data_IF_764721354561
#
_entry.id   IF_764721354561
#
_cell.length_a   1.000
_cell.length_b   1.000
_cell.length_c   1.000
_cell.angle_alpha   90.00
_cell.angle_beta   90.00
_cell.angle_gamma   90.00
#
_symmetry.space_group_name_H-M   'P 1'
#
loop_
_entity.id
_entity.type
_entity.pdbx_description
1 polymer ?
#
# COMPACT_ATOMS: atom_id res chain seq x y z
N UNK A 1 -2.39 -21.20 -40.26
CA UNK A 1 -1.05 -21.47 -39.67
C UNK A 1 -0.93 -23.13 -39.87
N UNK A 2 0.65 -22.97 -40.14
CA UNK A 2 1.44 -24.21 -41.23
C UNK A 2 1.52 -25.46 -40.24
N UNK A 3 0.93 -26.04 -40.57
CA UNK A 3 0.60 -27.32 -39.52
C UNK A 3 1.85 -27.95 -38.62
N UNK A 4 3.35 -27.93 -39.37
CA UNK A 4 4.60 -28.12 -39.12
C UNK A 4 4.63 -27.33 -37.97
N UNK A 5 4.97 -26.03 -37.89
CA UNK A 5 4.78 -24.95 -36.52
C UNK A 5 3.96 -25.40 -35.76
N UNK A 6 2.33 -25.76 -35.82
CA UNK A 6 1.87 -26.02 -35.10
C UNK A 6 2.21 -26.85 -34.15
N UNK A 7 2.33 -28.08 -35.23
CA UNK A 7 3.13 -29.21 -33.92
C UNK A 7 4.44 -29.03 -33.50
N UNK A 8 5.62 -28.62 -34.30
CA UNK A 8 6.91 -28.09 -33.20
C UNK A 8 6.27 -27.07 -32.20
N UNK A 9 5.15 -25.99 -32.25
CA UNK A 9 4.96 -25.06 -31.19
C UNK A 9 4.20 -26.31 -29.95
N UNK A 10 3.49 -27.35 -30.46
CA UNK A 10 3.01 -28.24 -29.08
C UNK A 10 4.15 -28.74 -28.40
N UNK A 11 5.04 -29.51 -29.59
CA UNK A 11 6.15 -30.46 -28.72
C UNK A 11 7.18 -29.22 -27.81
N UNK A 12 7.35 -27.91 -28.14
CA UNK A 12 7.97 -27.38 -27.05
C UNK A 12 7.12 -26.60 -26.07
N UNK A 13 5.67 -26.62 -25.99
CA UNK A 13 5.14 -25.98 -24.78
C UNK A 13 5.56 -27.71 -23.75
N UNK A 14 4.93 -28.85 -24.34
CA UNK A 14 5.00 -30.03 -23.51
C UNK A 14 6.18 -30.12 -23.00
N UNK A 15 7.04 -29.88 -23.71
CA UNK A 15 8.73 -29.91 -23.40
C UNK A 15 9.32 -28.87 -21.97
N UNK A 16 8.17 -27.73 -22.34
CA UNK A 16 8.88 -26.68 -21.12
C UNK A 16 7.87 -26.80 -19.77
N UNK A 17 6.50 -27.37 -20.12
CA UNK A 17 6.11 -28.17 -18.90
C UNK A 17 6.64 -29.14 -17.96
N UNK A 18 7.16 -30.37 -18.97
CA UNK A 18 8.14 -31.24 -18.42
C UNK A 18 8.73 -30.37 -17.54
N UNK A 19 9.91 -29.59 -17.79
CA UNK A 19 11.18 -29.21 -17.31
C UNK A 19 11.11 -28.29 -16.42
N UNK A 20 9.45 -27.50 -16.19
CA UNK A 20 9.27 -26.58 -15.66
C UNK A 20 8.08 -26.32 -14.79
N UNK A 21 7.65 -27.73 -14.93
CA UNK A 21 6.38 -27.43 -14.51
C UNK A 21 4.77 -27.01 -15.03
N UNK A 22 4.03 -27.73 -15.04
CA UNK A 22 2.90 -27.18 -15.13
C UNK A 22 2.30 -25.64 -15.13
N UNK A 23 1.94 -25.01 -16.41
CA UNK A 23 1.44 -23.36 -15.88
C UNK A 23 2.20 -22.52 -15.93
N UNK A 24 3.47 -23.11 -16.63
CA UNK A 24 5.11 -22.46 -16.71
C UNK A 24 4.74 -21.21 -17.79
N UNK A 25 4.08 -21.86 -19.34
CA UNK A 25 3.83 -21.04 -20.06
C UNK A 25 2.47 -21.06 -20.13
N UNK A 26 1.45 -20.06 -20.30
CA UNK A 26 0.27 -20.01 -20.90
C UNK A 26 -0.22 -18.50 -21.36
N UNK A 27 -1.43 -19.11 -22.49
CA UNK A 27 -1.96 -17.98 -23.04
C UNK A 27 -2.55 -16.88 -22.60
N UNK A 28 -2.28 -15.36 -22.72
CA UNK A 28 -2.55 -14.39 -22.04
C UNK A 28 -3.84 -14.02 -21.85
N UNK A 29 -4.93 -14.92 -23.14
CA UNK A 29 -6.05 -14.80 -23.09
C UNK A 29 -7.37 -15.96 -22.38
N UNK A 30 -6.21 -16.49 -21.69
CA UNK A 30 -6.86 -18.09 -20.81
C UNK A 30 -7.32 -17.44 -19.85
N UNK A 31 -8.29 -18.06 -19.38
CA UNK A 31 -8.89 -17.42 -17.70
C UNK A 31 -7.99 -17.60 -16.81
N UNK A 32 -7.08 -18.71 -16.95
CA UNK A 32 -5.93 -18.96 -15.91
C UNK A 32 -5.11 -17.84 -16.27
N UNK A 33 -5.12 -16.82 -16.98
CA UNK A 33 -4.04 -15.62 -17.19
C UNK A 33 -4.64 -14.13 -16.68
N UNK A 34 -5.84 -14.47 -16.12
CA UNK A 34 -6.62 -13.55 -15.76
C UNK A 34 -5.74 -13.38 -13.88
N UNK A 35 -4.76 -12.66 -13.92
CA UNK A 35 -4.21 -12.53 -12.91
C UNK A 35 -5.09 -11.60 -11.70
N UNK A 36 -6.13 -12.68 -10.71
CA UNK A 36 -6.15 -11.71 -9.82
C UNK A 36 -5.23 -11.18 -8.94
N UNK A 37 -5.03 -9.86 -8.78
CA UNK A 37 -4.18 -9.76 -7.40
C UNK A 37 -4.57 -9.09 -6.42
N UNK A 38 -4.48 -9.80 -5.13
CA UNK A 38 -5.04 -9.93 -4.18
C UNK A 38 -4.39 -8.27 -3.39
N UNK A 39 -5.57 -7.45 -2.88
CA UNK A 39 -5.15 -6.07 -2.31
C UNK A 39 -5.54 -5.76 -0.96
N UNK A 40 -4.30 -4.94 -0.55
CA UNK A 40 -4.83 -3.89 1.11
C UNK A 40 -5.25 -3.03 0.76
N UNK A 41 -6.85 -2.70 1.81
CA UNK A 41 -6.93 -1.01 1.29
C UNK A 41 -5.62 0.15 2.06
N UNK A 42 -5.81 1.05 1.59
CA UNK A 42 -5.35 1.84 1.98
C UNK A 42 -5.53 2.57 3.54
N UNK A 43 -6.79 2.36 3.66
CA UNK A 43 -7.55 2.89 4.68
C UNK A 43 -8.37 4.27 3.81
N UNK A 44 -7.90 4.55 2.75
CA UNK A 44 -8.67 5.99 2.00
C UNK A 44 -9.58 4.97 1.31
N UNK A 45 -10.67 5.40 0.61
CA UNK A 45 -11.53 4.61 -0.40
C UNK A 45 -11.20 5.38 -1.67
N UNK A 46 -10.98 7.14 -1.57
CA UNK A 46 -10.66 7.66 -2.98
C UNK A 46 -9.67 7.42 -3.53
N UNK A 47 -8.35 6.90 -2.79
CA UNK A 47 -6.87 6.13 -3.19
C UNK A 47 -7.20 4.89 -3.14
N UNK A 48 -8.30 4.15 -2.53
CA UNK A 48 -8.39 2.75 -2.97
C UNK A 48 -8.83 2.73 -4.52
N UNK A 49 -9.63 3.61 -5.09
CA UNK A 49 -10.76 3.59 -6.13
C UNK A 49 -9.64 4.50 -7.28
N UNK A 50 -8.23 4.93 -6.91
CA UNK A 50 -7.36 6.06 -7.78
C UNK A 50 -6.47 4.99 -8.51
N UNK A 51 -6.55 3.51 -7.26
CA UNK A 51 -5.31 2.22 -7.64
C UNK A 51 -6.15 1.61 -8.94
N UNK A 52 -7.10 1.75 -8.59
CA UNK A 52 -8.30 0.81 -9.89
C UNK A 52 -8.12 -0.29 -9.55
N UNK A 53 -7.75 -0.90 -8.51
CA UNK A 53 -7.68 -2.38 -8.14
C UNK A 53 -8.19 -2.55 -7.09
N UNK A 54 -8.57 -1.54 -6.24
CA UNK A 54 -9.25 -1.10 -5.27
C UNK A 54 -8.44 -1.20 -3.65
N UNK A 55 -7.26 -1.06 -3.83
CA UNK A 55 -6.19 -1.36 -2.47
C UNK A 55 -4.58 -0.89 -3.67
N UNK A 56 -3.73 -1.67 -2.47
CA UNK A 56 -2.20 -1.73 -2.77
C UNK A 56 -2.18 -3.51 -3.09
N UNK A 57 -0.97 -3.47 -4.25
CA UNK A 57 -1.14 -4.92 -4.72
C UNK A 57 -0.44 -5.57 -3.88
N UNK A 58 -0.92 -7.11 -3.01
CA UNK A 58 -0.11 -8.07 -2.52
C UNK A 58 0.93 -8.61 -3.42
N UNK A 59 1.94 -9.01 -3.10
CA UNK A 59 3.23 -9.82 -3.83
C UNK A 59 4.25 -8.53 -5.09
N UNK A 60 4.16 -7.64 -4.54
CA UNK A 60 4.38 -6.43 -5.07
C UNK A 60 5.04 -5.11 -4.47
N UNK A 61 6.51 -4.14 -4.77
CA UNK A 61 7.00 -3.30 -4.43
C UNK A 61 6.07 -2.28 -4.67
N UNK A 62 5.88 -1.33 -3.73
CA UNK A 62 4.97 0.00 -3.16
C UNK A 62 6.22 0.85 -3.21
N UNK A 63 6.41 2.03 -3.67
CA UNK A 63 7.01 3.33 -3.49
C UNK A 63 6.23 4.01 -2.60
N UNK A 64 5.98 4.86 -1.87
CA UNK A 64 5.47 6.21 -1.03
C UNK A 64 6.13 7.14 -1.41
N UNK A 65 6.24 8.12 -1.76
CA UNK A 65 7.39 9.09 -1.62
C UNK A 65 6.70 10.53 -1.71
N UNK A 66 6.96 11.71 -0.87
CA UNK A 66 6.70 13.19 -0.58
C UNK A 66 7.65 13.72 0.03
N UNK A 67 7.14 15.10 0.31
CA UNK A 67 7.70 16.27 1.48
C UNK A 67 7.53 15.33 3.11
N UNK A 68 8.65 15.70 3.94
CA UNK A 68 8.49 15.34 5.09
C UNK A 68 7.09 15.85 5.52
N UNK A 69 6.40 15.23 6.75
CA UNK A 69 5.51 15.65 7.51
C UNK A 69 3.87 15.48 6.06
N UNK A 70 4.21 14.88 4.88
CA UNK A 70 3.21 14.83 4.16
C UNK A 70 2.06 13.43 4.68
N UNK A 71 2.45 12.73 5.77
CA UNK A 71 1.48 11.63 5.90
C UNK A 71 1.70 10.31 5.24
N UNK A 72 3.26 10.55 5.34
CA UNK A 72 3.59 8.98 4.31
C UNK A 72 3.55 7.69 5.69
N UNK A 73 4.26 8.05 6.72
CA UNK A 73 4.09 7.07 7.90
C UNK A 73 2.49 6.86 8.15
N UNK A 74 1.81 7.48 8.20
CA UNK A 74 0.32 7.67 8.80
C UNK A 74 -0.53 7.14 7.59
N UNK A 75 -0.37 7.35 6.66
CA UNK A 75 -0.61 6.13 5.32
C UNK A 75 -0.39 4.61 5.21
N UNK A 76 0.66 4.82 5.77
CA UNK A 76 1.54 3.11 5.83
C UNK A 76 1.24 2.07 7.04
N UNK A 77 0.79 2.94 8.14
CA UNK A 77 0.08 2.01 9.63
C UNK A 77 -1.41 2.04 9.59
N UNK A 78 -1.73 2.78 8.47
CA UNK A 78 -3.31 2.66 8.13
C UNK A 78 -3.40 1.67 7.09
N UNK A 79 -2.28 1.18 6.19
CA UNK A 79 -2.54 0.06 5.19
C UNK A 79 -2.19 -1.22 6.20
N UNK A 80 -1.60 -1.17 7.29
CA UNK A 80 -0.86 -2.21 8.01
C UNK A 80 -2.22 -2.54 8.86
N UNK A 81 -2.69 -1.76 9.30
CA UNK A 81 -3.64 -1.50 10.33
C UNK A 81 -5.34 -2.58 9.38
N UNK A 82 -5.53 -2.27 8.12
CA UNK A 82 -6.08 -2.77 7.11
C UNK A 82 -5.87 -4.28 6.82
N UNK A 83 -4.32 -4.57 6.40
CA UNK A 83 -3.90 -5.89 6.58
C UNK A 83 -4.04 -6.85 7.42
N UNK A 84 -3.60 -6.23 8.58
CA UNK A 84 -4.48 -7.02 9.78
C UNK A 84 -5.32 -7.23 10.00
N UNK A 85 -6.24 -6.30 10.04
CA UNK A 85 -8.11 -6.60 9.72
C UNK A 85 -8.46 -7.68 8.82
N UNK A 86 -7.75 -7.86 8.00
CA UNK A 86 -7.90 -8.93 6.92
C UNK A 86 -7.12 -10.48 7.35
N UNK A 87 -6.32 -10.67 8.60
CA UNK A 87 -5.69 -11.94 8.90
C UNK A 87 -4.54 -11.37 8.38
N UNK A 88 -3.85 -10.64 7.95
CA UNK A 88 -2.32 -10.60 7.45
C UNK A 88 -1.38 -10.35 8.48
N UNK A 89 -0.26 -10.82 8.38
CA UNK A 89 0.86 -10.64 9.53
C UNK A 89 1.44 -9.98 8.55
N UNK A 90 1.77 -8.40 9.63
CA UNK A 90 2.68 -7.37 9.05
C UNK A 90 4.28 -6.81 9.98
N UNK A 91 5.03 -6.36 9.20
CA UNK A 91 6.49 -6.10 9.82
C UNK A 91 6.74 -4.63 9.75
N UNK A 92 7.29 -3.64 10.15
CA UNK A 92 7.86 -2.46 10.25
C UNK A 92 9.36 -2.58 10.27
N UNK A 93 10.10 -2.29 9.37
CA UNK A 93 11.62 -1.91 9.27
C UNK A 93 11.55 -0.51 9.60
N UNK A 94 12.04 -0.15 11.29
CA UNK A 94 12.15 1.13 11.32
C UNK A 94 13.99 1.49 11.52
N UNK A 95 13.90 2.00 9.89
CA UNK A 95 15.48 2.52 9.99
C UNK A 95 15.35 4.18 10.56
N UNK A 96 14.52 4.84 10.34
CA UNK A 96 14.57 6.22 11.12
C UNK A 96 14.53 6.11 12.74
N UNK A 97 14.25 5.08 13.12
CA UNK A 97 13.56 4.62 14.75
C UNK A 97 12.89 5.84 15.49
N UNK A 98 11.73 6.31 14.75
CA UNK A 98 10.77 7.10 14.65
C UNK A 98 9.20 6.41 14.81
N UNK A 99 9.31 5.40 15.01
CA UNK A 99 7.69 4.63 15.34
C UNK A 99 7.45 4.84 16.19
N UNK A 100 5.90 5.75 16.84
CA UNK A 100 5.31 5.57 18.05
C UNK A 100 4.62 4.69 17.96
N UNK A 101 4.28 3.72 19.09
CA UNK A 101 3.58 2.70 19.00
C UNK A 101 2.17 2.85 20.27
N UNK A 102 2.03 4.51 20.34
CA UNK A 102 1.18 4.92 20.64
C UNK A 102 0.23 5.68 19.69
N UNK A 103 0.90 6.47 18.31
CA UNK A 103 0.03 6.83 17.52
C UNK A 103 -0.61 5.58 16.64
N UNK A 104 0.41 4.64 16.54
CA UNK A 104 -0.01 3.36 15.48
C UNK A 104 -0.88 2.67 16.08
N UNK A 105 -1.23 2.55 17.55
CA UNK A 105 -2.30 2.06 17.84
C UNK A 105 -3.74 2.76 17.33
N UNK A 106 -3.80 4.31 17.93
CA UNK A 106 -4.69 5.11 17.69
C UNK A 106 -5.17 5.00 16.23
N UNK A 107 -4.24 4.58 14.92
CA UNK A 107 -4.63 4.26 13.39
C UNK A 107 -5.28 3.05 13.47
N UNK A 108 -5.08 2.22 14.34
CA UNK A 108 -6.11 0.93 14.79
C UNK A 108 -5.04 0.25 14.22
N UNK A 109 -3.82 -0.49 14.04
CA UNK A 109 -3.00 -0.82 14.36
C UNK A 109 -2.64 -1.77 15.31
N UNK A 110 -2.64 -3.14 15.41
CA UNK A 110 -2.82 -4.40 16.61
C UNK A 110 -0.99 -4.06 16.55
N UNK A 111 -0.67 -3.45 18.04
CA UNK A 111 0.72 -3.40 18.11
C UNK A 111 1.52 -4.57 18.37
N UNK A 112 0.67 -5.21 19.27
CA UNK A 112 1.06 -6.68 19.80
C UNK A 112 1.35 -7.78 18.63
N UNK A 113 0.64 -7.70 17.66
CA UNK A 113 0.70 -8.49 16.66
C UNK A 113 1.84 -7.68 15.49
N UNK A 114 2.13 -6.71 15.73
CA UNK A 114 3.21 -5.80 14.45
C UNK A 114 4.47 -6.44 14.97
N UNK A 115 5.47 -7.32 13.99
CA UNK A 115 6.86 -7.12 13.95
C UNK A 115 7.49 -5.54 13.53
N UNK A 116 8.35 -5.06 14.04
CA UNK A 116 9.16 -4.31 14.59
C UNK A 116 10.88 -4.60 14.62
N UNK A 117 11.65 -4.02 13.69
CA UNK A 117 13.22 -3.74 13.75
C UNK A 117 13.83 -2.49 13.73
N UNK A 118 14.56 -1.88 14.45
CA UNK A 118 15.60 -1.34 14.16
C UNK A 118 17.09 -1.90 13.79
N UNK A 119 17.57 -1.34 12.64
CA UNK A 119 18.42 -1.99 11.47
C UNK A 119 19.60 -0.79 12.34
N UNK A 120 20.95 -1.48 12.19
CA UNK A 120 22.20 -0.59 12.18
C UNK A 120 22.47 -0.15 10.87
N UNK A 121 22.56 -0.52 10.01
CA UNK A 121 22.67 -0.52 8.79
C UNK A 121 21.54 -0.86 7.63
N UNK A 122 21.75 -0.36 6.52
CA UNK A 122 20.97 -0.74 5.27
C UNK A 122 20.96 -1.72 4.50
N UNK A 123 22.26 -2.56 5.04
CA UNK A 123 22.08 -4.03 4.62
C UNK A 123 21.47 -4.84 5.54
N UNK A 124 21.90 -4.56 6.73
CA UNK A 124 20.83 -5.27 8.05
C UNK A 124 19.02 -5.18 7.56
N UNK A 125 19.21 -4.17 7.03
CA UNK A 125 17.38 -3.70 6.99
C UNK A 125 16.94 -4.85 6.01
N UNK A 126 17.57 -4.50 5.01
CA UNK A 126 17.74 -5.39 3.32
C UNK A 126 17.08 -6.80 3.57
N UNK A 127 18.29 -7.10 4.78
CA UNK A 127 18.62 -8.93 4.67
C UNK A 127 17.23 -9.68 5.15
N UNK A 128 17.05 -8.43 6.04
CA UNK A 128 15.87 -8.58 7.19
C UNK A 128 14.73 -8.94 6.52
N UNK A 129 14.22 -7.82 5.30
CA UNK A 129 13.23 -7.59 4.61
C UNK A 129 13.18 -8.55 3.59
N UNK A 130 14.38 -9.29 2.71
CA UNK A 130 14.80 -10.59 2.03
C UNK A 130 14.21 -11.94 2.88
N UNK A 131 14.74 -11.93 4.44
CA UNK A 131 14.33 -13.09 4.94
C UNK A 131 13.05 -12.83 4.92
N UNK A 132 12.48 -12.19 6.16
CA UNK A 132 10.76 -12.13 6.03
C UNK A 132 9.68 -12.60 5.28
N UNK A 133 10.09 -11.56 3.56
CA UNK A 133 9.67 -12.54 2.25
C UNK A 133 9.88 -13.30 2.26
N UNK A 134 11.06 -14.25 2.28
CA UNK A 134 10.86 -15.57 1.77
C UNK A 134 10.47 -16.63 2.59
N UNK A 135 10.18 -16.33 4.06
CA UNK A 135 9.44 -17.41 4.95
C UNK A 135 7.97 -17.76 4.22
N UNK A 136 7.33 -16.75 3.71
CA UNK A 136 6.00 -16.79 3.12
C UNK A 136 4.90 -16.54 4.15
N UNK A 137 5.60 -15.94 4.98
CA UNK A 137 4.63 -15.97 6.65
C UNK A 137 4.53 -14.43 6.75
N UNK A 138 4.33 -13.49 6.43
CA UNK A 138 4.60 -12.18 6.61
C UNK A 138 3.77 -11.52 5.10
N UNK A 139 2.62 -10.99 5.28
CA UNK A 139 2.09 -10.32 4.19
C UNK A 139 2.06 -8.86 3.60
N UNK A 140 2.78 -8.11 4.42
CA UNK A 140 3.05 -6.96 4.22
C UNK A 140 4.40 -6.60 5.21
N UNK A 141 5.17 -5.86 4.28
CA UNK A 141 6.36 -5.46 4.95
C UNK A 141 6.60 -4.01 4.57
N UNK A 142 6.42 -2.90 5.60
CA UNK A 142 6.91 -1.55 5.77
C UNK A 142 8.53 -1.37 5.84
N UNK A 143 9.38 -0.05 4.96
CA UNK A 143 10.45 0.19 5.01
C UNK A 143 10.47 1.28 5.26
N UNK A 144 10.98 2.28 6.37
CA UNK A 144 10.39 3.43 6.20
C UNK A 144 12.43 4.39 7.37
N UNK A 145 13.19 4.81 6.29
CA UNK A 145 12.72 5.15 5.12
C UNK A 145 13.83 5.13 4.38
N UNK A 146 13.77 4.37 2.95
CA UNK A 146 15.08 4.73 2.04
C UNK A 146 15.94 5.49 2.25
N UNK A 147 15.50 6.55 2.89
CA UNK A 147 17.05 7.54 2.74
C UNK A 147 17.71 7.38 3.92
N UNK A 148 17.51 6.11 4.95
CA UNK A 148 18.27 5.66 5.87
C UNK A 148 18.67 4.88 6.25
N UNK A 149 18.54 4.05 4.85
CA UNK A 149 19.24 3.15 4.68
C UNK A 149 21.00 3.14 4.24
N UNK A 150 21.59 3.53 5.16
CA UNK A 150 22.73 4.24 4.69
C UNK A 150 23.27 2.74 5.05
N UNK A 151 24.59 2.38 3.93
CA UNK A 151 25.41 1.54 4.02
C UNK A 151 26.16 1.43 5.25
N UNK A 152 27.05 0.10 5.20
CA UNK A 152 27.79 0.18 6.34
C UNK A 152 29.17 0.91 6.17
N UNK A 153 29.67 0.80 4.74
CA UNK A 153 30.84 1.24 4.63
C UNK A 153 31.20 2.74 4.85
N UNK A 154 29.37 3.46 4.93
CA UNK A 154 29.53 4.78 4.81
C UNK A 154 29.42 4.95 6.45
N UNK A 155 28.70 4.33 7.18
CA UNK A 155 28.82 4.33 8.72
C UNK A 155 30.49 4.36 9.24
N UNK A 156 31.12 3.23 8.78
CA UNK A 156 32.43 2.90 9.13
C UNK A 156 33.29 3.60 8.85
N UNK A 157 33.35 4.48 7.51
CA UNK A 157 34.17 5.34 6.98
C UNK A 157 34.28 6.37 7.70
N UNK A 158 35.33 7.51 7.28
CA UNK A 158 36.05 8.67 8.12
C UNK A 158 34.59 9.80 7.24
N UNK A 159 34.62 11.00 8.45
CA UNK A 159 33.47 11.71 7.69
C UNK A 159 34.19 12.66 6.35
N UNK A 160 34.47 12.32 5.66
CA UNK A 160 35.26 13.11 4.64
C UNK A 160 35.07 11.90 2.80
N UNK A 161 35.07 11.12 3.80
CA UNK A 161 34.97 10.10 2.75
C UNK A 161 33.59 9.80 1.29
N UNK A 162 34.29 9.88 0.49
CA UNK A 162 33.43 10.04 -0.61
C UNK A 162 33.03 8.63 -1.13
N UNK A 163 31.40 8.83 -0.13
CA UNK A 163 30.60 6.96 -0.79
C UNK A 163 30.00 7.17 -2.05
N UNK A 164 29.73 7.81 -2.70
CA UNK A 164 29.09 8.19 -3.61
C UNK A 164 28.65 6.79 -4.58
N UNK A 165 27.21 6.67 -4.54
CA UNK A 165 25.98 5.86 -5.15
C UNK A 165 26.44 4.59 -4.66
N UNK A 166 27.17 4.43 -3.75
CA UNK A 166 26.85 2.73 -2.31
C UNK A 166 25.30 2.54 -2.26
N UNK A 167 24.55 3.50 -1.67
CA UNK A 167 22.65 3.17 -1.17
C UNK A 167 22.69 2.95 -2.91
N UNK A 168 22.59 3.11 -4.06
CA UNK A 168 21.90 3.17 -5.01
C UNK A 168 22.36 1.64 -5.68
N UNK A 169 23.47 1.53 -5.31
CA UNK A 169 24.03 0.25 -5.60
C UNK A 169 23.13 -0.92 -4.81
N UNK A 170 23.35 -0.47 -3.18
CA UNK A 170 22.60 -1.10 -2.34
C UNK A 170 21.45 -1.83 -2.87
N UNK A 171 20.10 -0.29 -3.02
CA UNK A 171 19.01 -0.74 -3.07
C UNK A 171 19.19 -1.42 -4.55
N UNK A 172 19.32 -1.35 -5.68
CA UNK A 172 19.65 -2.22 -6.94
C UNK A 172 20.11 -3.79 -6.47
N UNK A 173 20.79 -4.11 -5.90
CA UNK A 173 21.07 -5.69 -5.16
C UNK A 173 19.43 -6.32 -4.66
N UNK A 174 19.41 -5.42 -3.03
CA UNK A 174 18.31 -5.88 -2.51
C UNK A 174 17.19 -5.91 -3.87
N UNK A 175 16.33 -4.85 -4.08
CA UNK A 175 15.52 -5.09 -5.12
C UNK A 175 14.94 -5.85 -6.42
N UNK A 176 16.36 -6.91 -6.59
CA UNK A 176 16.77 -7.60 -7.80
C UNK A 176 16.28 -9.33 -7.21
N UNK A 177 16.73 -9.08 -6.10
CA UNK A 177 15.71 -10.30 -5.27
C UNK A 177 14.77 -10.20 -4.42
N UNK A 178 14.10 -9.07 -3.61
CA UNK A 178 13.29 -8.82 -3.13
C UNK A 178 11.62 -9.46 -3.83
N UNK A 179 11.90 -8.64 -5.24
CA UNK A 179 10.84 -8.53 -6.34
C UNK A 179 10.38 -9.68 -6.58
N UNK A 180 11.58 -10.74 -7.02
CA UNK A 180 10.94 -12.19 -7.22
C UNK A 180 10.53 -13.21 -6.29
N UNK A 181 11.04 -12.67 -4.79
CA UNK A 181 10.94 -13.56 -3.65
C UNK A 181 8.87 -12.95 -3.35
N UNK A 182 8.77 -11.25 -3.87
CA UNK A 182 7.60 -10.97 -2.79
C UNK A 182 6.49 -11.54 -3.68
N UNK A 183 6.71 -11.83 -5.29
CA UNK A 183 5.72 -11.97 -6.06
C UNK A 183 5.42 -13.54 -5.31
N UNK A 184 6.57 -14.56 -5.41
CA UNK A 184 6.46 -15.79 -5.04
C UNK A 184 5.62 -16.25 -3.72
N UNK A 185 5.98 -15.42 -2.70
CA UNK A 185 5.20 -15.31 -1.09
C UNK A 185 4.06 -14.93 -1.07
N UNK A 186 3.47 -13.96 -2.54
CA UNK A 186 2.32 -12.45 -2.31
C UNK A 186 2.55 -11.36 -0.77
N UNK A 187 3.68 -11.59 -0.96
CA UNK A 187 4.10 -10.32 0.25
C UNK A 187 4.33 -9.14 -0.38
N UNK A 188 3.14 -7.68 0.38
CA UNK A 188 3.51 -6.81 -0.37
C UNK A 188 5.06 -5.93 0.29
N UNK A 189 5.84 -4.92 -0.49
CA UNK A 189 6.77 -4.48 0.01
C UNK A 189 6.72 -2.80 -0.17
N UNK A 190 6.67 -2.21 1.07
CA UNK A 190 6.15 -1.38 0.97
C UNK A 190 7.82 -0.24 1.35
N UNK A 191 8.56 0.94 0.49
CA UNK A 191 9.12 1.26 0.39
C UNK A 191 8.89 2.84 0.93
N UNK A 192 8.93 3.53 2.03
CA UNK A 192 8.74 4.84 2.28
C UNK A 192 10.23 5.49 1.33
N UNK A 193 9.36 6.79 0.78
CA UNK A 193 10.95 7.64 0.10
C UNK A 193 10.84 9.49 0.88
N UNK A 194 12.00 9.65 0.54
CA UNK A 194 11.87 11.40 0.68
C UNK A 194 12.57 11.62 -0.68
N UNK A 195 11.91 13.24 -0.49
CA UNK A 195 12.54 13.75 -1.75
C UNK A 195 13.64 14.64 -1.80
N UNK A 196 14.30 14.88 -2.73
CA UNK A 196 15.64 15.07 -2.75
C UNK A 196 15.56 16.95 -4.14
N UNK A 197 16.12 17.30 -3.85
CA UNK A 197 16.36 18.35 -4.84
C UNK A 197 17.92 18.23 -5.73
N UNK A 198 18.00 18.04 -6.99
CA UNK A 198 18.39 17.37 -8.29
C UNK A 198 19.28 19.34 -8.55
N UNK A 199 20.75 19.46 -7.90
CA UNK A 199 21.49 20.89 -8.63
C UNK A 199 21.66 21.05 -9.70
N UNK A 200 21.19 21.86 -10.27
CA UNK A 200 21.67 22.24 -11.78
C UNK A 200 20.19 21.69 -12.84
N UNK A 201 19.43 21.35 -12.88
CA UNK A 201 18.02 20.85 -13.17
C UNK A 201 17.40 22.42 -14.29
N UNK A 202 17.74 22.87 -14.87
CA UNK A 202 17.06 23.82 -15.98
C UNK A 202 16.18 23.67 -16.82
N UNK A 203 15.42 22.23 -17.05
CA UNK A 203 14.49 22.00 -17.35
C UNK A 203 14.06 21.04 -16.76
N UNK A 204 12.67 20.36 -16.53
CA UNK A 204 11.58 19.30 -16.06
C UNK A 204 11.58 19.64 -14.47
N UNK A 205 11.01 18.67 -14.29
CA UNK A 205 10.86 18.76 -11.97
C UNK A 205 12.44 18.19 -11.88
N UNK A 206 12.71 19.04 -10.53
CA UNK A 206 14.35 18.93 -10.10
C UNK A 206 14.53 17.64 -9.10
N UNK A 207 12.90 17.16 -8.69
CA UNK A 207 12.93 16.83 -7.54
C UNK A 207 13.22 15.20 -8.16
N UNK A 208 13.72 14.33 -7.11
CA UNK A 208 14.03 13.30 -7.28
C UNK A 208 13.98 12.18 -6.03
N UNK A 209 13.52 10.75 -6.10
CA UNK A 209 13.88 10.07 -4.86
C UNK A 209 14.59 9.48 -4.16
N UNK A 210 15.21 9.32 -2.90
CA UNK A 210 16.85 8.57 -2.51
C UNK A 210 16.58 7.08 -2.87
N UNK A 211 17.69 6.62 -2.51
CA UNK A 211 18.38 5.49 -3.16
C UNK A 211 18.62 4.79 -4.18
N UNK A 212 19.10 5.75 -5.33
CA UNK A 212 19.00 5.80 -7.01
C UNK A 212 17.58 5.60 -7.74
N UNK A 213 18.13 5.09 -8.86
CA UNK A 213 16.82 4.89 -10.06
C UNK A 213 16.09 2.81 -9.38
N UNK A 214 16.81 2.78 -8.86
CA UNK A 214 16.29 0.65 -8.88
C UNK A 214 15.19 0.59 -8.81
N UNK A 215 14.75 1.59 -7.76
CA UNK A 215 12.92 1.23 -6.81
C UNK A 215 11.85 2.04 -7.81
N UNK A 216 12.08 3.11 -9.02
CA UNK A 216 11.87 3.71 -9.51
C UNK A 216 11.36 2.74 -11.07
N UNK A 217 12.13 1.46 -11.36
CA UNK A 217 11.70 0.53 -12.28
C UNK A 217 11.49 -0.27 -11.30
N UNK A 218 11.60 -1.16 -10.62
CA UNK A 218 11.39 -2.11 -9.58
C UNK A 218 10.14 -2.31 -9.02
N UNK A 219 9.36 -0.92 -8.58
CA UNK A 219 7.94 -0.51 -7.56
C UNK A 219 7.15 -0.77 -9.21
N UNK A 220 6.09 -1.85 -8.80
CA UNK A 220 4.94 -1.90 -9.59
C UNK A 220 3.77 -0.49 -9.33
N UNK A 221 3.89 -0.29 -8.03
CA UNK A 221 2.85 1.51 -7.70
C UNK A 221 3.87 2.37 -7.32
N UNK A 222 3.43 3.55 -7.71
CA UNK A 222 4.51 4.93 -7.18
C UNK A 222 3.15 6.04 -6.71
N UNK A 223 3.36 6.26 -5.50
CA UNK A 223 2.76 7.36 -4.99
C UNK A 223 3.28 8.46 -4.79
N UNK A 224 2.61 9.67 -5.11
CA UNK A 224 3.25 10.82 -4.85
C UNK A 224 2.63 11.52 -3.56
N UNK A 225 2.57 11.69 -2.45
CA UNK A 225 1.68 11.99 -1.28
C UNK A 225 2.36 13.82 -0.92
N UNK A 226 1.17 14.38 -1.04
CA UNK A 226 1.56 15.93 -0.53
C UNK A 226 0.46 16.41 0.24
N UNK A 227 0.76 17.21 1.25
CA UNK A 227 -0.18 18.09 1.83
C UNK A 227 -0.57 18.89 0.93
N UNK A 228 -1.76 19.30 0.94
CA UNK A 228 -2.31 20.53 -0.03
C UNK A 228 -2.60 21.79 0.96
N UNK A 229 -3.36 21.62 2.34
CA UNK A 229 -4.03 22.28 2.98
C UNK A 229 -4.20 21.52 4.23
N UNK A 230 -5.04 22.63 5.33
CA UNK A 230 -5.24 22.03 6.29
C UNK A 230 -6.76 22.12 6.70
N UNK A 231 -7.24 21.14 7.35
CA UNK A 231 -8.44 20.72 7.94
C UNK A 231 -8.41 21.76 9.95
N UNK A 232 -8.88 22.35 9.27
CA UNK A 232 -9.74 23.50 10.89
C UNK A 232 -10.97 23.40 11.36
N UNK A 233 -10.74 22.95 12.48
CA UNK A 233 -12.41 23.15 13.15
C UNK A 233 -12.22 24.62 14.46
N UNK A 234 -12.92 25.25 13.69
CA UNK A 234 -13.02 26.74 14.34
C UNK A 234 -11.72 27.57 13.85
N UNK A 235 -10.58 27.62 15.37
CA UNK A 235 -9.35 28.53 15.05
C UNK A 235 -8.14 27.29 14.92
N UNK A 236 -8.53 26.25 15.55
CA UNK A 236 -7.69 24.93 15.52
C UNK A 236 -7.42 24.10 14.29
N UNK A 237 -6.20 24.02 14.22
CA UNK A 237 -5.78 22.84 12.87
C UNK A 237 -6.27 21.21 13.76
N UNK A 238 -6.75 20.35 12.97
CA UNK A 238 -7.12 19.18 13.63
C UNK A 238 -6.68 18.45 13.00
N UNK A 239 -6.34 18.52 11.29
CA UNK A 239 -5.98 17.80 10.24
C UNK A 239 -4.74 18.49 9.50
N UNK A 240 -5.03 17.23 8.16
CA UNK A 240 -4.46 18.19 7.16
C UNK A 240 -5.21 17.55 5.97
N UNK A 241 -5.43 18.53 5.04
CA UNK A 241 -5.95 17.79 3.53
C UNK A 241 -4.56 17.28 2.46
N UNK A 242 -4.99 16.32 2.12
CA UNK A 242 -3.67 15.75 1.89
C UNK A 242 -4.09 15.25 0.20
N UNK A 243 -3.13 15.20 -0.57
CA UNK A 243 -3.29 14.61 -2.21
C UNK A 243 -2.22 13.42 -2.21
N UNK A 244 -2.41 12.49 -2.50
CA UNK A 244 -1.51 11.34 -3.35
C UNK A 244 -2.00 11.27 -4.54
N UNK A 245 -1.28 11.18 -6.02
CA UNK A 245 -1.21 11.20 -6.84
C UNK A 245 -0.62 9.80 -7.42
N UNK A 246 -1.02 9.07 -7.99
CA UNK A 246 -0.74 7.48 -8.69
C UNK A 246 0.40 7.68 -9.98
N UNK A 247 1.79 8.05 -9.34
CA UNK A 247 2.70 8.58 -10.74
C UNK A 247 2.56 6.86 -11.03
N UNK A 248 2.72 5.76 -10.92
CA UNK A 248 3.31 4.96 -11.38
C UNK A 248 1.80 3.69 -11.21
N UNK A 249 2.33 2.98 -12.22
CA UNK A 249 0.96 1.85 -11.33
C UNK A 249 0.87 0.65 -13.22
N UNK A 250 1.40 -0.16 -12.54
CA UNK A 250 1.49 -1.43 -13.68
C UNK A 250 0.53 -2.53 -13.81
N UNK A 251 -0.84 -2.13 -12.80
CA UNK A 251 -1.92 -2.90 -12.75
C UNK A 251 -3.30 -2.36 -13.39
N UNK A 252 -3.35 -1.01 -13.23
CA UNK A 252 -4.24 -0.40 -14.02
C UNK A 252 -3.82 1.17 -14.16
N UNK A 253 -4.37 2.04 -14.79
CA UNK A 253 -4.04 3.30 -15.75
C UNK A 253 -3.34 4.25 -14.47
N UNK A 254 -2.85 4.85 -14.79
CA UNK A 254 -1.77 6.11 -13.59
C UNK A 254 -2.25 7.03 -14.04
N UNK A 255 -1.76 8.24 -13.07
CA UNK A 255 -1.83 9.32 -13.05
C UNK A 255 -3.31 9.93 -12.80
N UNK A 256 -3.92 8.46 -12.11
CA UNK A 256 -5.08 9.31 -11.38
C UNK A 256 -4.35 10.08 -9.71
N UNK A 257 -5.83 10.74 -9.35
CA UNK A 257 -5.19 10.98 -8.09
C UNK A 257 -6.63 10.85 -6.83
N UNK A 258 -6.09 11.10 -5.31
CA UNK A 258 -7.31 11.48 -4.47
C UNK A 258 -6.98 11.95 -3.46
N UNK A 259 -7.38 12.82 -3.43
CA UNK A 259 -7.59 14.00 -2.00
C UNK A 259 -8.27 13.47 -0.94
N UNK A 260 -7.91 13.53 0.31
CA UNK A 260 -8.71 13.52 1.79
C UNK A 260 -7.75 13.95 2.58
N UNK A 261 -8.87 13.91 3.93
CA UNK A 261 -8.35 15.16 5.02
C UNK A 261 -7.55 13.62 5.94
N UNK A 262 -6.51 13.85 6.41
CA UNK A 262 -5.76 13.18 7.43
C UNK A 262 -5.43 13.76 8.97
N UNK A 263 -6.93 13.53 9.57
CA UNK A 263 -6.77 13.98 10.88
C UNK A 263 -6.29 13.39 11.90
N UNK A 264 -5.49 14.52 13.01
CA UNK A 264 -4.36 14.21 13.79
C UNK A 264 -4.83 13.62 14.91
N UNK A 265 -4.03 12.03 14.91
CA UNK A 265 -4.55 11.47 15.99
C UNK A 265 -5.78 9.96 15.60
N UNK A 266 -6.14 10.16 14.43
CA UNK A 266 -7.22 9.00 14.09
C UNK A 266 -7.09 8.66 12.85
N UNK A 267 -6.29 9.51 11.66
CA UNK A 267 -5.73 9.13 10.24
C UNK A 267 -7.03 9.82 9.72
N UNK A 268 -6.88 8.95 8.34
CA UNK A 268 -7.61 9.04 7.02
C UNK A 268 -9.45 9.28 7.81
N UNK A 269 -9.99 10.47 7.01
CA UNK A 269 -11.07 10.99 7.65
C UNK A 269 -12.39 9.82 6.43
N UNK A 270 -11.68 8.21 6.60
CA UNK A 270 -12.71 7.43 5.86
C UNK A 270 -14.59 7.24 5.57
N UNK A 271 -14.78 7.59 6.59
CA UNK A 271 -16.70 7.84 6.83
C UNK A 271 -16.86 9.48 5.90
N UNK A 272 -16.03 10.29 5.80
CA UNK A 272 -16.07 11.79 5.36
C UNK A 272 -16.34 11.41 3.43
N UNK A 273 -14.83 10.37 3.26
CA UNK A 273 -14.69 9.89 2.14
C UNK A 273 -15.91 9.32 1.54
N UNK A 274 -16.39 8.61 2.40
CA UNK A 274 -17.94 7.24 2.08
C UNK A 274 -19.05 8.72 1.47
N UNK A 275 -19.12 9.44 2.68
CA UNK A 275 -20.20 10.33 2.53
C UNK A 275 -19.91 11.43 0.66
N UNK A 276 -18.96 11.75 0.82
CA UNK A 276 -18.56 12.46 -0.20
C UNK A 276 -18.27 11.74 -1.94
N UNK A 277 -18.29 10.86 -1.58
CA UNK A 277 -18.27 9.69 -3.02
C UNK A 277 -19.58 9.14 -3.26
N UNK A 278 -20.20 8.97 -1.94
CA UNK A 278 -21.35 8.33 -2.34
C UNK A 278 -22.28 9.68 -3.04
N UNK A 279 -22.28 11.04 -2.72
CA UNK A 279 -23.25 11.88 -3.23
C UNK A 279 -22.61 11.88 -4.67
N UNK A 280 -21.05 11.82 -5.26
CA UNK A 280 -20.48 11.56 -6.30
C UNK A 280 -21.31 10.59 -7.33
N UNK A 281 -21.87 9.79 -6.69
CA UNK A 281 -22.45 8.66 -7.95
C UNK A 281 -23.97 8.82 -7.13
N UNK A 282 -24.74 9.65 -6.52
CA UNK A 282 -25.99 10.01 -6.43
C UNK A 282 -26.66 8.89 -5.44
N UNK A 283 -25.84 8.47 -4.71
CA UNK A 283 -26.18 7.03 -3.89
C UNK A 283 -26.60 7.73 -2.34
N UNK A 284 -25.80 9.13 -1.79
CA UNK A 284 -26.24 9.89 -1.08
C UNK A 284 -26.69 11.43 -1.74
N UNK A 285 -28.23 11.67 -1.34
CA UNK A 285 -28.63 12.81 -1.45
C UNK A 285 -28.30 13.88 -1.10
N UNK A 286 -27.60 15.45 -1.74
CA UNK A 286 -27.69 16.44 -0.80
C UNK A 286 -28.75 17.31 -1.70
N UNK A 287 -29.26 18.58 -0.73
CA UNK A 287 -29.60 19.00 -0.86
C UNK A 287 -29.65 20.16 0.31
N UNK A 288 -29.09 21.18 -0.97
CA UNK A 288 -28.77 22.54 0.06
C UNK A 288 -27.64 21.91 1.24
N UNK A 289 -27.91 22.14 2.42
CA UNK A 289 -27.33 21.36 3.86
C UNK A 289 -27.39 20.48 3.69
N UNK A 290 -28.74 19.39 3.48
CA UNK A 290 -29.13 18.34 4.00
C UNK A 290 -28.47 17.05 3.59
N UNK A 291 -27.98 16.11 3.91
CA UNK A 291 -27.54 14.91 3.08
C UNK A 291 -28.99 13.93 3.85
N UNK A 292 -28.73 12.79 2.76
CA UNK A 292 -30.40 11.89 2.66
C UNK A 292 -29.66 10.76 2.11
N UNK A 293 -29.83 9.14 2.18
CA UNK A 293 -29.92 8.00 1.80
C UNK A 293 -30.98 7.29 2.12
N UNK A 294 -31.87 6.60 1.09
CA UNK A 294 -32.83 5.91 0.71
C UNK A 294 -34.30 6.59 1.77
N UNK A 295 -34.37 7.67 0.84
CA UNK A 295 -35.25 9.19 1.28
C UNK A 295 -35.25 9.23 2.65
N UNK A 296 -34.38 9.25 3.62
CA UNK A 296 -34.01 9.17 5.22
C UNK A 296 -33.26 9.97 5.03
N UNK A 297 -33.03 11.12 5.86
CA UNK A 297 -32.12 11.85 6.31
C UNK A 297 -31.35 12.25 7.50
N UNK A 298 -29.99 12.05 6.59
CA UNK A 298 -29.19 11.43 7.39
C UNK A 298 -27.83 11.99 8.26
N UNK A 299 -28.47 13.52 7.91
CA UNK A 299 -27.59 14.80 8.67
C UNK A 299 -27.27 16.52 7.91
N UNK A 300 -27.66 17.22 8.70
CA UNK A 300 -27.74 18.80 8.58
C UNK A 300 -26.05 19.13 8.34
N UNK A 301 -25.20 19.39 7.14
CA UNK A 301 -24.02 19.25 7.26
C UNK A 301 -22.84 18.04 7.29
N UNK A 302 -21.55 17.74 6.41
CA UNK A 302 -21.42 16.67 6.17
C UNK A 302 -21.17 15.90 7.91
N UNK A 303 -20.46 17.23 9.01
CA UNK A 303 -19.83 16.32 10.06
C UNK A 303 -21.09 15.56 10.85
N UNK A 304 -22.59 16.12 10.32
CA UNK A 304 -23.54 15.14 11.25
C UNK A 304 -24.07 13.86 10.44
N UNK A 305 -23.72 14.14 9.27
CA UNK A 305 -23.61 12.79 7.95
C UNK A 305 -22.60 11.85 8.62
N UNK A 306 -21.55 12.30 8.72
CA UNK A 306 -20.45 11.23 9.26
C UNK A 306 -20.84 10.66 10.58
N UNK A 307 -21.13 11.30 11.62
CA UNK A 307 -21.31 10.99 12.98
C UNK A 307 -22.89 9.83 13.04
N UNK A 308 -23.88 10.14 11.84
CA UNK A 308 -24.53 9.06 11.53
C UNK A 308 -24.49 7.75 10.86
N UNK A 309 -22.94 8.32 10.48
CA UNK A 309 -22.43 6.81 10.02
C UNK A 309 -21.62 5.91 10.74
N UNK A 310 -21.25 7.09 12.02
CA UNK A 310 -20.30 5.91 12.77
C UNK A 310 -21.15 5.48 13.86
N UNK A 311 -22.58 5.85 13.91
CA UNK A 311 -23.58 5.25 14.37
C UNK A 311 -24.43 4.39 13.77
N UNK A 312 -24.05 4.17 12.44
CA UNK A 312 -24.71 3.35 11.68
C UNK A 312 -23.96 2.27 10.92
N UNK A 313 -23.13 2.01 11.20
CA UNK A 313 -21.76 0.99 10.42
C UNK A 313 -21.92 0.20 9.13
N UNK A 314 -23.82 -0.65 9.37
CA UNK A 314 -24.54 -0.94 7.92
C UNK A 314 -24.57 -0.59 6.70
N UNK A 315 -25.28 0.88 7.30
CA UNK A 315 -25.29 2.04 6.26
C UNK A 315 -23.96 2.70 5.80
N UNK A 316 -23.26 2.78 6.19
CA UNK A 316 -21.53 2.95 5.85
C UNK A 316 -21.12 2.23 4.71
N UNK A 317 -21.47 0.77 5.35
CA UNK A 317 -20.65 -0.83 4.24
C UNK A 317 -21.60 -0.63 2.98
N UNK A 318 -22.75 -0.23 3.30
CA UNK A 318 -23.81 -0.38 2.19
C UNK A 318 -23.58 1.06 1.30
N UNK A 319 -23.26 1.90 1.28
CA UNK A 319 -22.89 3.40 0.22
C UNK A 319 -21.31 2.82 0.21
N UNK A 320 -20.38 2.26 0.68
CA UNK A 320 -19.07 2.05 0.54
C UNK A 320 -18.95 1.33 -0.78
N UNK A 321 -19.86 0.00 -0.71
CA UNK A 321 -20.29 -0.92 -1.13
C UNK A 321 -20.84 -0.76 -2.84
N UNK A 322 -21.35 0.18 -2.73
CA UNK A 322 -22.17 1.03 -3.99
C UNK A 322 -21.22 1.97 -4.53
N UNK A 323 -20.13 2.98 -4.03
CA UNK A 323 -19.40 3.38 -4.37
C UNK A 323 -18.03 2.68 -4.90
N UNK A 324 -17.96 1.83 -4.49
CA UNK A 324 -17.11 0.74 -4.75
C UNK A 324 -17.51 -0.21 -6.16
N UNK A 325 -18.72 -0.47 -6.05
CA UNK A 325 -19.06 -1.00 -7.26
C UNK A 325 -19.39 -0.24 -8.52
N UNK A 326 -19.73 1.02 -8.32
CA UNK A 326 -19.92 2.02 -9.29
C UNK A 326 -18.15 2.58 -9.99
N UNK A 327 -17.35 2.51 -9.19
CA UNK A 327 -16.01 3.64 -9.61
C UNK A 327 -15.15 2.16 -9.90
N UNK A 328 -15.13 1.14 -9.23
CA UNK A 328 -14.23 0.17 -9.88
C UNK A 328 -14.71 -1.43 -10.61
N UNK A 329 -16.03 -1.23 -10.93
CA UNK A 329 -16.48 -2.57 -11.13
C UNK A 329 -16.80 -3.41 -10.46
N UNK A 330 -17.61 -4.63 -11.25
CA UNK A 330 -17.95 -5.56 -10.09
C UNK A 330 -16.30 -6.46 -9.89
N UNK A 331 -15.98 -6.11 -9.16
CA UNK A 331 -14.80 -6.60 -7.66
C UNK A 331 -15.51 -6.63 -6.85
N UNK A 332 -15.80 -8.26 -6.89
CA UNK A 332 -16.36 -8.62 -5.88
C UNK A 332 -15.81 -8.38 -4.62
N UNK A 333 -16.20 -7.77 -2.85
CA UNK A 333 -15.84 -7.64 -2.11
C UNK A 333 -15.26 -9.03 -1.38
N UNK A 334 -13.85 -8.98 -1.16
CA UNK A 334 -13.54 -10.37 -0.42
C UNK A 334 -14.70 -10.38 0.88
N UNK A 335 -15.17 -11.96 1.11
CA UNK A 335 -16.15 -12.07 1.99
C UNK A 335 -15.08 -12.18 3.20
N UNK A 336 -15.55 -11.34 4.21
CA UNK A 336 -15.39 -11.59 5.50
C UNK A 336 -15.53 -12.76 6.23
N UNK A 337 -14.37 -14.09 5.82
CA UNK A 337 -14.57 -15.11 6.73
C UNK A 337 -14.06 -14.88 8.20
N UNK A 338 -15.44 -14.78 8.76
CA UNK A 338 -15.25 -15.15 10.59
C UNK A 338 -14.02 -16.44 10.54
N UNK A 339 -13.18 -15.71 10.73
CA UNK A 339 -12.41 -17.63 11.19
C UNK A 339 -12.57 -17.83 12.70
N UNK A 340 -13.55 -18.34 13.27
CA UNK A 340 -13.55 -18.79 14.11
C UNK A 340 -12.25 -20.10 14.67
N UNK A 341 -11.23 -19.24 14.82
CA UNK A 341 -9.54 -20.18 14.98
C UNK A 341 -10.22 -20.71 16.78
N UNK A 342 -10.08 -22.09 16.82
CA UNK A 342 -10.02 -22.60 17.74
C UNK A 342 -8.41 -22.60 17.94
N UNK A 343 -8.56 -22.55 19.35
CA UNK A 343 -6.66 -22.72 19.70
C UNK A 343 -5.92 -23.78 19.42
N UNK A 344 -4.99 -23.99 19.42
CA UNK A 344 -4.25 -25.63 18.88
C UNK A 344 -4.33 -26.30 20.57
N UNK A 345 -4.67 -27.27 20.74
CA UNK A 345 -4.62 -28.34 21.57
C UNK A 345 -3.18 -28.48 21.67
N UNK A 346 -2.68 -28.15 22.84
CA UNK A 346 -1.41 -28.12 23.81
C UNK A 346 -1.51 -29.82 23.82
N UNK A 347 -0.56 -30.90 23.00
CA UNK A 347 0.23 -32.33 23.01
C UNK A 347 1.37 -32.04 24.26
N UNK A 348 0.43 -32.18 25.24
CA UNK A 348 1.77 -32.98 26.84
C UNK A 348 1.78 -34.31 26.56
N UNK A 349 3.48 -34.24 26.09
CA UNK A 349 3.37 -36.01 26.05
C UNK A 349 4.57 -35.68 25.26
N UNK A 350 5.85 -35.84 25.52
CA UNK A 350 7.29 -36.93 25.83
C UNK A 350 8.25 -36.07 26.39
N UNK A 351 8.45 -37.29 27.54
CA UNK A 351 9.78 -37.34 28.35
C UNK A 351 10.83 -37.57 27.81
#
# INVERSE_FOLDING_TARGET
MDDNKAKALTAALSQIEKQFGKNTIMRLGDESAKINVDVVSTGSLGLDIALGIGGLPKGRIVEIYGPESSGKTTLTLQAIAQCQKQGGTCAFIDAEHALDPIYAKKLGVDVDALLVTQPDNGEQALEITDMLVRSGAVDMIVVDSVAALTPRAEIEGEMGDSHMGLQARLMSRALRKITGNAKRSNCMVVFINQIRMKIGVMFGSPETTTGGNALKFYASVRLDIRRIGAVKEGENIVGSETRVKVIKNKLAPPFRQAEFDIMYGTGTNHLGEVVDLGVDIDAVKKSGAWYSYNDSKIGQGKANAIRFLEENPQIAQEIEAKVRAAKLGNVEPVPEEAHDVEPPEFIEGMQ
#
